data_IF_058799805317
#
_entry.id   IF_058799805317
#
_cell.length_a   1.000
_cell.length_b   1.000
_cell.length_c   1.000
_cell.angle_alpha   90.00
_cell.angle_beta   90.00
_cell.angle_gamma   90.00
#
_symmetry.space_group_name_H-M   'P 1'
#
loop_
_entity.id
_entity.type
_entity.pdbx_description
1 polymer ?
#
# COMPACT_ATOMS: atom_id res chain seq x y z
N UNK A 1 36.40 6.13 6.50
CA UNK A 1 36.41 5.97 5.03
C UNK A 1 35.42 5.27 4.12
N UNK A 2 34.61 5.33 2.81
CA UNK A 2 34.11 4.73 2.59
C UNK A 2 33.71 3.23 2.90
N UNK A 3 35.44 2.73 2.53
CA UNK A 3 35.63 1.37 3.24
C UNK A 3 34.75 0.93 4.72
N UNK A 4 34.67 1.61 5.45
CA UNK A 4 34.03 1.57 6.81
C UNK A 4 32.46 1.00 6.44
N UNK A 5 32.40 1.24 5.05
CA UNK A 5 30.92 0.95 5.17
C UNK A 5 30.49 -0.53 4.86
N UNK A 6 29.52 -1.27 5.73
CA UNK A 6 29.20 -2.41 5.75
C UNK A 6 28.20 -3.09 4.46
N UNK A 7 28.87 -4.12 4.24
CA UNK A 7 28.12 -4.90 2.65
C UNK A 7 26.35 -5.35 3.12
N UNK A 8 25.74 -4.56 2.75
CA UNK A 8 24.31 -4.87 2.93
C UNK A 8 23.51 -5.69 2.17
N UNK A 9 22.79 -6.34 2.61
CA UNK A 9 22.20 -7.76 1.47
C UNK A 9 21.36 -7.25 0.59
N UNK A 10 21.26 -7.70 -0.37
CA UNK A 10 20.68 -7.97 -1.70
C UNK A 10 19.20 -8.06 -1.63
N UNK A 11 18.24 -6.72 -2.10
CA UNK A 11 17.24 -7.07 -2.24
C UNK A 11 16.34 -8.04 -2.99
N UNK A 12 15.51 -8.84 -1.61
CA UNK A 12 15.51 -10.27 -2.20
C UNK A 12 14.19 -9.94 -3.12
N UNK A 13 13.42 -9.04 -3.83
CA UNK A 13 12.92 -9.05 -4.90
C UNK A 13 13.40 -9.24 -6.00
N UNK A 14 14.47 -8.05 -5.97
CA UNK A 14 15.22 -8.04 -7.39
C UNK A 14 15.85 -9.42 -7.20
N UNK A 15 16.51 -10.13 -6.19
CA UNK A 15 17.06 -11.27 -6.72
C UNK A 15 15.90 -12.19 -7.28
N UNK A 16 14.67 -12.16 -6.91
CA UNK A 16 13.99 -13.39 -7.32
C UNK A 16 13.26 -12.95 -8.51
N UNK A 17 13.74 -11.51 -9.12
CA UNK A 17 13.23 -11.08 -10.32
C UNK A 17 14.28 -11.69 -11.41
N UNK A 18 15.66 -11.74 -11.17
CA UNK A 18 16.28 -12.46 -11.56
C UNK A 18 16.51 -13.37 -11.84
N UNK A 19 16.42 -14.55 -11.09
CA UNK A 19 15.87 -15.71 -11.02
C UNK A 19 14.76 -16.32 -11.79
N UNK A 20 13.88 -15.54 -11.90
CA UNK A 20 12.68 -15.83 -12.70
C UNK A 20 12.97 -15.53 -13.96
N UNK A 21 13.80 -14.53 -14.59
CA UNK A 21 13.98 -14.10 -16.25
C UNK A 21 15.16 -15.35 -16.54
N UNK A 22 15.90 -15.53 -15.59
CA UNK A 22 17.04 -16.51 -15.84
C UNK A 22 16.65 -18.00 -16.33
N UNK A 23 15.77 -18.24 -15.42
CA UNK A 23 15.08 -19.71 -15.90
C UNK A 23 14.21 -20.02 -17.31
N UNK A 24 15.00 -20.92 -18.02
CA UNK A 24 14.57 -20.84 -19.70
C UNK A 24 12.93 -21.99 -19.38
N UNK A 25 12.29 -22.00 -18.78
CA UNK A 25 10.91 -22.66 -19.09
C UNK A 25 10.03 -21.74 -19.25
N UNK A 26 9.14 -21.95 -20.38
CA UNK A 26 8.18 -21.21 -20.88
C UNK A 26 7.07 -21.35 -20.08
N UNK A 27 7.08 -22.34 -18.57
CA UNK A 27 5.21 -22.05 -18.24
C UNK A 27 5.89 -21.65 -16.96
N UNK A 28 6.77 -21.18 -16.45
CA UNK A 28 7.20 -20.36 -15.40
C UNK A 28 6.10 -19.07 -14.65
N UNK A 29 6.05 -19.23 -13.60
CA UNK A 29 4.79 -18.28 -13.48
C UNK A 29 5.58 -16.93 -11.97
N UNK A 30 5.22 -15.92 -12.32
CA UNK A 30 6.33 -15.04 -11.35
C UNK A 30 4.82 -14.48 -9.90
N UNK A 31 4.99 -14.41 -9.24
CA UNK A 31 4.02 -14.59 -8.12
C UNK A 31 4.76 -13.47 -6.89
N UNK A 32 6.29 -12.97 -7.26
CA UNK A 32 6.68 -11.90 -6.32
C UNK A 32 6.68 -10.92 -6.61
N UNK A 33 6.54 -10.13 -7.84
CA UNK A 33 6.68 -8.32 -8.07
C UNK A 33 5.16 -8.07 -7.83
N UNK A 34 4.96 -7.24 -7.16
CA UNK A 34 4.05 -6.24 -6.76
C UNK A 34 3.25 -5.78 -7.55
N UNK A 35 2.85 -5.87 -9.04
CA UNK A 35 2.36 -5.21 -9.50
C UNK A 35 0.77 -6.24 -10.52
N UNK A 36 0.06 -5.50 -10.71
CA UNK A 36 -1.10 -6.21 -11.34
C UNK A 36 -0.88 -6.61 -12.33
N UNK A 37 -1.25 -7.44 -12.92
CA UNK A 37 -1.47 -8.01 -14.50
C UNK A 37 -2.36 -8.54 -14.45
N UNK A 38 -2.68 -8.55 -16.35
CA UNK A 38 -4.19 -9.12 -16.88
C UNK A 38 -4.29 -10.37 -16.69
N UNK A 39 -5.08 -11.07 -17.31
CA UNK A 39 -5.58 -12.28 -17.71
C UNK A 39 -4.61 -13.33 -18.79
N UNK A 40 -3.47 -12.17 -19.64
CA UNK A 40 -2.34 -12.60 -20.59
C UNK A 40 -1.07 -12.12 -19.51
N UNK A 41 -1.10 -11.66 -18.51
CA UNK A 41 0.17 -11.49 -17.34
C UNK A 41 0.95 -10.02 -17.38
N UNK A 42 -0.16 -9.21 -18.44
CA UNK A 42 0.87 -7.50 -18.81
C UNK A 42 0.49 -7.20 -17.78
N UNK A 43 1.49 -6.11 -17.88
CA UNK A 43 0.91 -5.11 -16.79
C UNK A 43 0.95 -3.27 -17.61
N UNK A 44 -0.38 -2.99 -18.53
CA UNK A 44 -0.68 -2.26 -18.73
C UNK A 44 -0.88 -0.89 -18.75
N UNK A 45 -0.70 0.29 -18.92
CA UNK A 45 -0.52 1.32 -18.79
C UNK A 45 -2.03 1.87 -18.68
N UNK A 46 -3.23 2.40 -17.81
CA UNK A 46 -4.61 2.65 -18.12
C UNK A 46 -4.62 2.87 -19.44
N UNK A 47 -6.27 3.20 -19.70
CA UNK A 47 -6.40 4.29 -20.90
C UNK A 47 -6.56 5.79 -20.52
N UNK A 48 -6.93 5.62 -19.13
CA UNK A 48 -7.06 7.01 -18.89
C UNK A 48 -5.71 7.86 -18.68
N UNK A 49 -5.10 6.63 -17.98
CA UNK A 49 -3.88 7.64 -17.89
C UNK A 49 -3.15 8.06 -19.33
N UNK A 50 -2.89 7.47 -20.22
CA UNK A 50 -2.88 7.29 -21.48
C UNK A 50 -3.14 8.37 -22.40
N UNK A 51 -4.26 8.41 -22.63
CA UNK A 51 -5.15 9.50 -22.54
C UNK A 51 -4.66 10.91 -21.73
N UNK A 52 -4.33 10.87 -20.38
CA UNK A 52 -4.11 12.22 -20.27
C UNK A 52 -2.70 12.21 -19.86
N UNK A 53 -1.75 11.38 -19.77
CA UNK A 53 -0.17 11.64 -20.75
C UNK A 53 -0.11 12.10 -22.42
N UNK A 54 -1.02 11.73 -23.12
CA UNK A 54 -0.91 12.36 -24.51
C UNK A 54 -1.84 14.10 -24.49
N UNK A 55 -2.22 14.03 -23.30
CA UNK A 55 -2.83 15.67 -23.75
C UNK A 55 -1.48 16.06 -22.74
N UNK A 56 -1.24 15.94 -21.23
CA UNK A 56 0.16 16.63 -20.87
C UNK A 56 1.13 17.19 -22.06
N UNK A 57 1.32 16.01 -23.12
CA UNK A 57 2.34 16.42 -23.92
C UNK A 57 2.17 17.40 -24.77
N UNK A 58 0.56 17.64 -25.20
CA UNK A 58 0.33 18.71 -26.75
C UNK A 58 -0.10 19.51 -25.31
N UNK A 59 -0.11 19.98 -24.34
CA UNK A 59 -0.81 21.33 -23.50
C UNK A 59 -0.29 21.76 -22.91
N UNK A 60 1.11 20.66 -22.07
CA UNK A 60 2.00 21.40 -21.20
C UNK A 60 3.46 22.17 -21.85
N UNK A 61 2.82 23.74 -21.38
CA UNK A 61 3.72 24.45 -22.17
C UNK A 61 5.40 24.97 -20.85
N UNK A 62 5.08 24.52 -19.96
CA UNK A 62 6.03 24.51 -18.99
C UNK A 62 6.23 23.30 -18.18
N UNK A 63 8.35 23.45 -17.76
CA UNK A 63 9.08 22.38 -17.24
C UNK A 63 9.42 22.84 -15.98
N UNK A 64 9.15 24.19 -15.56
CA UNK A 64 9.65 25.35 -14.64
C UNK A 64 9.48 24.32 -13.05
N UNK A 65 10.28 24.50 -12.40
CA UNK A 65 10.21 23.99 -11.07
C UNK A 65 8.92 24.14 -10.35
N UNK A 66 8.68 23.67 -9.55
CA UNK A 66 7.56 23.39 -8.68
C UNK A 66 8.02 23.68 -7.04
N UNK A 67 7.45 24.17 -5.98
CA UNK A 67 7.68 24.05 -4.69
C UNK A 67 8.20 22.41 -3.94
N UNK A 68 8.33 22.47 -2.83
CA UNK A 68 8.44 21.24 -2.19
C UNK A 68 7.02 20.51 -2.14
N UNK A 69 5.77 20.96 -2.26
CA UNK A 69 4.57 20.67 -1.83
C UNK A 69 4.35 20.12 -3.23
N UNK A 70 4.82 20.27 -4.52
CA UNK A 70 4.85 19.53 -5.25
C UNK A 70 3.43 19.86 -6.46
N UNK A 71 2.62 19.27 -7.36
CA UNK A 71 1.76 19.62 -8.13
C UNK A 71 0.21 20.04 -6.89
N UNK A 72 0.36 21.03 -6.62
CA UNK A 72 -0.71 20.92 -5.31
C UNK A 72 -2.45 21.04 -5.91
N UNK A 73 -2.79 20.98 -7.51
CA UNK A 73 -3.62 20.61 -7.73
C UNK A 73 -4.15 19.02 -8.19
N UNK A 74 -3.27 18.47 -7.96
CA UNK A 74 -2.95 16.68 -7.80
C UNK A 74 -3.57 16.67 -6.32
N UNK A 75 -2.84 17.53 -5.62
CA UNK A 75 -3.18 16.95 -3.87
C UNK A 75 -4.72 17.11 -3.94
N UNK A 76 -4.71 18.55 -3.97
CA UNK A 76 -6.32 18.62 -4.29
C UNK A 76 -7.71 18.61 -4.98
N UNK A 77 -7.41 18.04 -6.27
CA UNK A 77 -8.14 16.74 -6.77
C UNK A 77 -8.62 15.18 -5.94
N UNK A 78 -7.40 14.67 -5.41
CA UNK A 78 -7.27 13.88 -4.95
C UNK A 78 -8.16 13.86 -3.81
N UNK A 79 -8.04 14.53 -2.83
CA UNK A 79 -9.04 14.65 -1.55
C UNK A 79 -10.38 14.23 -1.72
N UNK A 80 -11.07 14.95 -2.46
CA UNK A 80 -12.62 13.99 -2.26
C UNK A 80 -12.61 12.24 -2.23
N UNK A 81 -11.48 11.91 -3.09
CA UNK A 81 -11.38 10.28 -2.89
C UNK A 81 -10.96 9.65 -1.44
N UNK A 82 -10.12 10.59 -1.20
CA UNK A 82 -9.53 9.74 0.29
C UNK A 82 -10.54 9.87 1.17
N UNK A 83 -10.72 11.41 1.70
CA UNK A 83 -11.58 12.05 2.51
C UNK A 83 -13.46 12.19 2.26
N UNK A 84 -13.54 11.97 1.50
CA UNK A 84 -15.30 11.86 1.38
C UNK A 84 -15.77 13.57 0.19
N UNK A 85 -16.36 13.57 -0.59
CA UNK A 85 -16.51 14.42 -1.21
C UNK A 85 -17.80 15.81 -0.66
N UNK A 86 -18.11 15.33 0.47
CA UNK A 86 -19.27 16.73 1.34
C UNK A 86 -18.25 17.46 1.68
N UNK A 87 -17.11 17.45 2.51
CA UNK A 87 -16.25 18.21 3.11
C UNK A 87 -14.62 17.55 3.16
N UNK A 88 -13.68 17.48 1.91
CA UNK A 88 -12.38 17.07 1.92
C UNK A 88 -11.73 17.15 2.59
N UNK A 89 -11.65 19.20 3.64
CA UNK A 89 -10.54 19.40 4.24
C UNK A 89 -11.10 19.32 5.50
N UNK A 90 -12.25 18.52 5.94
CA UNK A 90 -12.82 18.43 7.09
C UNK A 90 -12.57 19.68 8.57
N UNK A 91 -13.68 20.80 7.49
CA UNK A 91 -13.36 22.29 8.22
C UNK A 91 -12.22 22.71 8.36
N UNK A 92 -11.33 22.45 7.16
CA UNK A 92 -9.92 23.13 7.11
C UNK A 92 -8.50 22.61 7.70
N UNK A 93 -9.26 21.58 8.52
CA UNK A 93 -8.24 20.81 9.54
C UNK A 93 -7.27 19.84 8.55
N UNK A 94 -6.94 19.70 7.47
CA UNK A 94 -6.65 18.50 6.39
C UNK A 94 -5.92 19.61 5.44
N UNK A 95 -4.47 19.37 4.79
CA UNK A 95 -3.73 19.95 4.20
C UNK A 95 -2.65 18.88 3.45
N UNK A 96 -2.65 18.63 2.60
CA UNK A 96 -1.50 17.78 1.78
C UNK A 96 -0.10 18.20 0.85
N UNK A 97 0.30 17.72 0.76
CA UNK A 97 1.25 17.56 -0.50
C UNK A 97 1.50 16.50 -1.22
N UNK A 98 2.25 16.82 -2.50
CA UNK A 98 2.46 15.65 -2.99
C UNK A 98 4.48 15.09 -2.67
N UNK A 99 4.10 13.71 -3.07
CA UNK A 99 5.32 12.71 -2.79
C UNK A 99 5.76 11.56 -3.95
N UNK A 100 6.99 11.35 -4.07
CA UNK A 100 7.43 10.40 -4.66
C UNK A 100 6.85 9.01 -3.93
N UNK A 101 5.83 8.90 -4.96
CA UNK A 101 4.78 7.96 -4.20
C UNK A 101 4.85 7.57 -2.85
N UNK A 102 3.81 6.11 -2.33
CA UNK A 102 3.75 6.18 -0.56
C UNK A 102 4.84 6.04 -0.05
N UNK A 103 6.09 5.15 -0.57
CA UNK A 103 7.42 5.45 -0.09
C UNK A 103 7.92 6.84 0.76
N UNK A 104 7.70 7.99 -0.18
CA UNK A 104 7.98 9.23 0.41
C UNK A 104 7.07 9.89 0.98
N UNK A 105 5.95 9.20 1.01
CA UNK A 105 5.21 10.14 1.98
C UNK A 105 4.91 9.07 3.06
N UNK A 106 5.55 7.87 3.91
CA UNK A 106 5.77 7.06 4.38
C UNK A 106 7.34 7.58 5.11
N UNK A 107 8.34 8.00 4.62
CA UNK A 107 8.91 8.54 4.87
C UNK A 107 8.75 10.05 5.18
N UNK A 108 8.37 10.33 4.84
CA UNK A 108 7.98 11.77 4.90
C UNK A 108 7.40 12.11 6.54
N UNK A 109 6.26 11.51 6.51
CA UNK A 109 5.74 11.00 7.74
C UNK A 109 6.03 11.05 9.02
N UNK A 110 7.13 9.30 8.85
CA UNK A 110 7.85 9.31 9.95
C UNK A 110 9.01 9.91 10.35
N UNK A 111 9.43 10.92 9.50
CA UNK A 111 10.21 11.69 10.00
C UNK A 111 9.83 12.89 10.28
N UNK A 112 8.27 13.66 10.05
CA UNK A 112 7.95 14.51 10.85
C UNK A 112 7.34 13.94 12.10
N UNK A 113 6.71 12.66 12.63
CA UNK A 113 6.61 11.54 13.83
C UNK A 113 7.84 12.30 14.83
N UNK A 114 8.81 11.82 14.42
CA UNK A 114 10.39 11.86 14.53
C UNK A 114 10.97 13.40 15.08
N UNK A 115 10.62 14.48 14.51
CA UNK A 115 10.68 15.83 14.85
C UNK A 115 10.17 16.01 15.86
N UNK A 116 8.55 15.48 15.75
CA UNK A 116 7.50 15.96 16.46
C UNK A 116 7.77 15.44 18.39
N UNK A 117 9.21 14.76 18.36
CA UNK A 117 9.50 14.17 19.88
C UNK A 117 8.75 12.81 19.58
N UNK A 118 7.92 11.88 18.65
CA UNK A 118 7.62 10.67 18.70
C UNK A 118 9.09 9.79 18.48
N UNK A 119 9.27 8.29 18.68
CA UNK A 119 10.14 7.59 19.30
C UNK A 119 9.53 6.20 18.73
N UNK A 120 8.40 5.96 18.90
CA UNK A 120 7.87 4.63 18.52
C UNK A 120 6.80 4.50 17.90
N UNK A 121 6.69 3.23 16.93
CA UNK A 121 5.97 3.12 16.30
C UNK A 121 5.23 1.84 16.08
N UNK A 122 3.91 1.78 16.42
CA UNK A 122 3.36 0.40 16.79
C UNK A 122 2.94 0.15 15.36
N UNK A 123 2.90 -1.46 15.36
CA UNK A 123 2.87 -1.64 13.87
C UNK A 123 2.22 -3.32 14.12
N UNK A 124 1.28 -3.87 13.48
CA UNK A 124 1.36 -5.33 12.92
C UNK A 124 1.68 -5.97 11.71
N UNK A 125 2.36 -6.96 12.47
CA UNK A 125 3.09 -7.77 11.37
C UNK A 125 2.34 -9.01 11.50
N UNK A 126 2.83 -9.73 9.60
CA UNK A 126 3.47 -9.56 9.08
C UNK A 126 3.38 -8.08 8.83
N UNK A 127 3.96 -7.05 8.19
CA UNK A 127 3.76 -5.74 7.68
C UNK A 127 4.64 -5.87 6.20
N UNK A 128 4.40 -4.54 5.18
CA UNK A 128 5.43 -4.21 4.33
C UNK A 128 6.41 -3.76 5.10
N UNK A 129 8.07 -4.68 4.00
CA UNK A 129 8.74 -4.45 4.97
C UNK A 129 9.41 -3.54 5.42
N UNK A 130 9.64 -2.41 4.56
CA UNK A 130 9.72 -1.51 4.10
C UNK A 130 9.49 -0.44 5.15
N UNK A 131 8.40 -0.47 6.19
CA UNK A 131 7.63 0.28 7.14
C UNK A 131 8.63 -0.30 8.17
N UNK A 132 9.51 -1.29 8.31
CA UNK A 132 10.46 -1.13 9.68
C UNK A 132 12.04 -0.94 9.22
N UNK A 133 12.35 -0.15 7.74
CA UNK A 133 13.43 -0.07 7.34
C UNK A 133 13.40 1.25 7.21
N UNK A 134 11.97 1.41 7.10
CA UNK A 134 11.95 3.60 6.72
C UNK A 134 12.08 3.91 8.71
N UNK A 135 11.24 2.96 9.82
CA UNK A 135 11.67 3.30 11.06
C UNK A 135 13.24 3.23 11.55
N UNK A 136 14.05 2.23 11.22
CA UNK A 136 15.31 2.24 11.12
C UNK A 136 16.01 2.76 10.79
N UNK A 137 16.19 3.14 9.40
CA UNK A 137 16.95 4.46 9.04
C UNK A 137 16.74 5.65 9.82
N UNK A 138 15.51 5.69 10.30
CA UNK A 138 15.36 7.43 11.10
C UNK A 138 15.27 6.97 12.86
N UNK A 139 15.82 5.97 13.14
CA UNK A 139 16.00 5.32 14.31
C UNK A 139 14.62 5.33 15.23
N UNK A 140 13.63 5.03 14.68
CA UNK A 140 12.85 4.77 15.74
C UNK A 140 12.45 3.55 15.97
N UNK A 141 11.88 3.10 16.89
CA UNK A 141 11.71 1.72 17.16
C UNK A 141 10.09 1.66 16.96
N UNK A 142 10.06 0.11 16.53
CA UNK A 142 9.02 -0.68 15.87
C UNK A 142 8.69 -1.73 17.33
N UNK A 143 7.33 -0.99 18.08
CA UNK A 143 6.78 -2.00 18.65
C UNK A 143 5.77 -3.12 17.92
N UNK A 144 6.04 -4.32 17.69
CA UNK A 144 5.00 -4.93 16.40
C UNK A 144 4.04 -5.63 17.58
N UNK A 145 2.53 -5.97 16.88
CA UNK A 145 1.87 -6.57 17.26
C UNK A 145 1.37 -7.50 16.01
N UNK A 146 1.18 -8.73 16.51
CA UNK A 146 0.67 -9.58 15.81
C UNK A 146 -0.67 -9.29 14.56
N UNK A 147 -0.55 -9.17 13.70
CA UNK A 147 -2.02 -8.14 12.70
C UNK A 147 -3.07 -9.57 12.72
N UNK A 148 -2.61 -11.43 12.00
CA UNK A 148 -3.78 -12.04 11.81
C UNK A 148 -3.19 -13.24 11.99
N UNK A 149 -4.29 -14.44 12.78
CA UNK A 149 -4.34 -15.30 13.37
C UNK A 149 -3.92 -16.19 12.02
N UNK A 150 -3.67 -17.64 12.32
CA UNK A 150 -3.11 -18.52 11.23
C UNK A 150 -4.49 -19.23 10.75
N UNK A 151 -5.92 -18.75 11.17
CA UNK A 151 -7.20 -19.25 11.02
C UNK A 151 -7.88 -18.28 9.61
N UNK A 152 -6.42 -17.26 8.93
CA UNK A 152 -6.85 -15.98 8.03
C UNK A 152 -7.98 -15.08 8.61
N UNK A 153 -7.80 -14.60 10.06
CA UNK A 153 -8.52 -13.42 10.47
C UNK A 153 -7.49 -12.32 11.03
N UNK A 154 -8.04 -11.60 11.56
CA UNK A 154 -7.35 -10.62 12.02
C UNK A 154 -7.37 -10.55 13.71
N UNK A 155 -5.94 -10.17 14.45
CA UNK A 155 -5.87 -10.94 15.93
C UNK A 155 -6.21 -9.40 16.21
N UNK A 156 -7.52 -9.28 16.30
CA UNK A 156 -8.25 -7.85 17.09
C UNK A 156 -7.51 -8.08 19.07
N UNK A 157 -7.05 -8.96 19.43
CA UNK A 157 -6.60 -9.11 20.99
C UNK A 157 -5.15 -8.25 21.03
N UNK A 158 -4.53 -9.17 20.02
CA UNK A 158 -3.13 -8.74 20.05
C UNK A 158 -2.98 -7.14 19.64
N UNK A 159 -3.98 -6.71 19.01
CA UNK A 159 -4.18 -5.16 18.58
C UNK A 159 -4.76 -3.98 19.61
N UNK A 160 -5.69 -4.80 20.72
CA UNK A 160 -6.06 -4.37 21.83
C UNK A 160 -4.88 -4.32 22.66
N UNK A 161 -4.49 -5.48 22.92
CA UNK A 161 -3.24 -5.23 24.22
C UNK A 161 -2.01 -4.11 23.59
N UNK A 162 -1.40 -4.31 21.97
CA UNK A 162 -0.86 -3.42 21.72
C UNK A 162 -0.63 -1.56 21.87
N UNK A 163 -2.32 -1.23 21.94
CA UNK A 163 -2.84 -0.14 21.81
C UNK A 163 -3.15 0.42 23.57
N UNK A 164 -3.80 -0.85 24.42
CA UNK A 164 -3.57 -0.93 25.82
C UNK A 164 -2.08 -0.20 26.57
N UNK A 165 -1.00 -0.79 26.16
CA UNK A 165 0.62 -1.00 26.44
C UNK A 165 0.97 0.40 25.64
N UNK A 166 0.18 1.19 24.99
CA UNK A 166 0.81 2.15 24.09
C UNK A 166 1.30 3.49 25.49
N UNK A 167 1.99 4.18 25.02
CA UNK A 167 2.74 5.25 25.66
C UNK A 167 2.71 6.53 25.32
N UNK A 168 2.26 7.42 26.30
CA UNK A 168 2.73 8.92 25.48
C UNK A 168 3.62 9.37 24.59
N UNK A 169 3.38 9.93 23.60
CA UNK A 169 4.68 10.32 22.51
C UNK A 169 4.31 8.48 21.53
N UNK A 170 3.75 7.81 21.48
CA UNK A 170 4.01 6.11 20.70
C UNK A 170 2.95 7.15 19.41
N UNK A 171 3.20 6.51 17.99
CA UNK A 171 2.20 6.31 16.88
C UNK A 171 1.91 5.04 16.59
N UNK A 172 0.67 5.20 15.66
CA UNK A 172 0.42 3.29 15.21
C UNK A 172 0.15 3.41 13.95
N UNK A 173 1.10 2.49 12.74
CA UNK A 173 0.55 2.39 11.55
C UNK A 173 -0.21 1.35 11.14
N UNK A 174 -0.99 1.89 10.66
CA UNK A 174 -1.98 0.85 10.18
C UNK A 174 -2.19 0.73 8.75
N UNK A 175 -2.38 0.11 7.87
CA UNK A 175 -2.78 -0.52 6.65
C UNK A 175 -4.31 -0.17 6.51
N UNK A 176 -5.07 0.90 5.30
CA UNK A 176 -6.20 1.09 5.21
C UNK A 176 -7.17 0.36 5.16
N UNK A 177 -6.21 -0.51 3.64
CA UNK A 177 -7.21 -1.34 2.90
C UNK A 177 -6.06 -2.26 2.94
N UNK A 178 -6.31 -3.47 1.94
CA UNK A 178 -5.80 -3.79 1.26
C UNK A 178 -4.39 -4.64 1.79
N UNK A 179 -4.05 -5.33 2.99
CA UNK A 179 -3.09 -5.45 3.80
C UNK A 179 -2.00 -5.97 3.01
N UNK A 180 -0.62 -5.34 2.42
CA UNK A 180 0.67 -5.94 2.52
C UNK A 180 1.62 -6.44 3.86
N UNK A 181 1.23 -7.87 3.90
CA UNK A 181 1.50 -9.21 3.08
C UNK A 181 0.25 -9.79 2.90
N UNK A 182 -0.82 -9.70 3.16
CA UNK A 182 -1.46 -10.54 4.33
C UNK A 182 -2.79 -11.07 3.53
N UNK A 183 -3.22 -9.73 2.45
CA UNK A 183 -4.72 -9.25 2.46
C UNK A 183 -5.73 -9.53 3.39
N UNK A 184 -5.54 -9.46 4.36
CA UNK A 184 -6.36 -9.92 5.76
C UNK A 184 -6.76 -8.62 6.15
N UNK A 185 -7.64 -7.79 5.57
CA UNK A 185 -7.82 -6.67 6.00
C UNK A 185 -9.13 -6.26 7.53
N UNK A 186 -9.47 -5.41 8.04
CA UNK A 186 -10.29 -5.30 9.14
C UNK A 186 -11.61 -4.68 8.47
N UNK A 187 -12.58 -5.70 9.57
CA UNK A 187 -13.99 -5.10 9.12
C UNK A 187 -14.52 -3.80 9.65
N UNK A 188 -15.57 -3.17 8.77
CA UNK A 188 -16.15 -2.02 9.53
C UNK A 188 -16.64 -2.18 10.72
N UNK A 189 -17.16 -2.69 11.25
CA UNK A 189 -16.77 -2.92 12.88
C UNK A 189 -15.69 -2.79 13.73
N UNK A 190 -14.48 -3.55 12.84
CA UNK A 190 -13.20 -3.72 13.70
C UNK A 190 -12.87 -2.42 13.95
N UNK A 191 -12.88 -1.85 12.85
CA UNK A 191 -12.24 -0.30 12.25
C UNK A 191 -13.58 0.88 13.20
N UNK A 192 -14.94 0.29 13.25
CA UNK A 192 -15.16 1.29 14.98
C UNK A 192 -14.76 1.38 16.12
N UNK A 193 -14.19 0.08 16.44
CA UNK A 193 -13.51 -0.49 17.48
C UNK A 193 -11.89 0.10 17.80
N UNK A 194 -11.44 0.09 16.52
CA UNK A 194 -10.07 0.80 16.55
C UNK A 194 -10.16 2.11 16.67
N UNK A 195 -11.19 2.76 15.70
CA UNK A 195 -11.02 4.15 15.84
C UNK A 195 -11.34 4.68 17.31
N UNK A 196 -12.24 3.95 18.25
CA UNK A 196 -12.68 3.94 19.54
C UNK A 196 -11.73 3.96 20.43
N UNK A 197 -10.52 2.62 20.20
CA UNK A 197 -9.36 2.72 20.94
C UNK A 197 -8.26 3.95 20.75
N UNK A 198 -8.33 4.43 19.51
CA UNK A 198 -6.90 4.96 18.98
C UNK A 198 -7.47 6.73 19.78
N UNK A 199 -8.89 6.67 19.64
CA UNK A 199 -9.23 8.48 20.44
C UNK A 199 -9.12 8.29 21.76
N UNK A 200 -9.19 7.02 22.85
CA UNK A 200 -9.39 7.03 24.20
C UNK A 200 -7.76 7.19 24.37
N UNK A 201 -6.49 6.51 23.40
CA UNK A 201 -5.43 6.50 24.31
C UNK A 201 -4.54 7.43 23.36
N UNK A 202 -5.19 8.17 22.83
CA UNK A 202 -4.25 9.44 22.44
C UNK A 202 -2.85 9.21 21.97
N UNK A 203 -3.11 7.88 21.19
CA UNK A 203 -1.73 8.17 20.17
C UNK A 203 -1.77 8.44 18.87
N UNK A 204 -1.18 8.84 17.78
CA UNK A 204 -0.96 8.94 16.37
C UNK A 204 -1.08 8.41 15.34
N UNK A 205 -2.37 7.96 15.19
CA UNK A 205 -2.38 7.51 13.75
C UNK A 205 -2.06 7.72 12.69
N UNK A 206 -0.59 6.87 12.10
CA UNK A 206 -0.33 6.94 10.91
C UNK A 206 -1.55 5.72 9.86
N UNK A 207 -2.12 6.46 8.66
CA UNK A 207 -2.53 5.29 7.85
C UNK A 207 -2.25 5.57 6.99
N UNK A 208 -1.79 4.55 6.13
CA UNK A 208 -1.37 4.21 4.74
C UNK A 208 -2.47 3.56 3.87
N UNK A 209 -2.77 4.41 2.74
CA UNK A 209 -3.58 3.60 1.85
C UNK A 209 -2.57 4.07 0.35
N UNK A 210 -1.99 2.52 0.42
CA UNK A 210 -1.69 2.12 -0.70
C UNK A 210 -2.23 1.64 -2.26
N UNK A 211 -3.73 1.10 -1.90
CA UNK A 211 -3.97 0.24 -2.72
C UNK A 211 -5.92 0.31 -2.89
N UNK A 212 -5.91 1.53 -2.53
CA UNK A 212 -7.70 2.29 -2.72
C UNK A 212 -8.29 2.08 -3.90
N UNK A 213 -9.28 1.37 -3.98
CA UNK A 213 -10.32 0.91 -5.30
C UNK A 213 -9.85 -0.56 -5.70
N UNK A 214 -8.77 -1.04 -5.07
CA UNK A 214 -8.16 -2.40 -5.65
C UNK A 214 -8.79 -3.69 -4.03
N UNK A 215 -9.14 -3.09 -3.06
CA UNK A 215 -10.08 -4.25 -2.03
C UNK A 215 -11.59 -4.09 -2.66
N UNK A 216 -12.28 -3.63 -2.09
CA UNK A 216 -14.13 -3.56 -2.05
C UNK A 216 -14.68 -2.60 -3.23
N UNK A 217 -13.86 -1.39 -3.20
CA UNK A 217 -14.54 -0.33 -3.94
C UNK A 217 -13.52 0.98 -3.05
N UNK A 218 -13.46 2.11 -4.26
CA UNK A 218 -12.94 3.37 -3.55
C UNK A 218 -13.73 3.69 -2.85
N UNK A 219 -14.78 3.51 -2.04
CA UNK A 219 -15.93 4.59 -1.27
C UNK A 219 -15.61 3.28 0.05
N UNK A 220 -15.49 1.64 -0.46
CA UNK A 220 -15.56 1.14 1.02
C UNK A 220 -14.20 0.95 1.48
N UNK A 221 -13.21 0.87 1.11
CA UNK A 221 -11.52 1.14 1.02
C UNK A 221 -10.98 2.20 1.92
N UNK A 222 -11.82 3.42 2.02
CA UNK A 222 -11.55 4.51 2.80
C UNK A 222 -12.30 4.46 3.79
N UNK A 223 -12.92 3.22 4.13
CA UNK A 223 -14.20 3.47 5.23
C UNK A 223 -13.14 3.58 6.57
N UNK A 224 -11.88 2.73 7.02
CA UNK A 224 -11.65 2.84 7.97
C UNK A 224 -10.35 3.87 8.34
N UNK A 225 -9.78 4.49 7.59
CA UNK A 225 -9.35 5.82 7.47
C UNK A 225 -10.62 7.00 7.74
N UNK A 226 -11.39 7.05 7.40
CA UNK A 226 -12.52 8.21 7.40
C UNK A 226 -13.13 7.96 8.71
N UNK A 227 -13.17 6.70 9.11
CA UNK A 227 -13.81 6.30 10.68
C UNK A 227 -12.48 6.48 11.72
N UNK A 228 -11.43 6.54 11.35
CA UNK A 228 -10.25 7.11 12.19
C UNK A 228 -10.59 8.96 12.40
N UNK A 229 -10.35 9.32 11.39
CA UNK A 229 -10.27 10.53 11.04
C UNK A 229 -11.55 11.41 11.87
N UNK A 230 -12.96 11.02 11.60
CA UNK A 230 -13.75 11.54 12.08
C UNK A 230 -13.77 11.70 13.92
N UNK A 231 -12.94 10.64 14.85
CA UNK A 231 -12.86 10.57 16.17
C UNK A 231 -11.45 10.91 16.97
N UNK A 232 -10.46 11.15 16.22
CA UNK A 232 -9.17 11.90 16.76
C UNK A 232 -8.86 12.95 16.07
N UNK A 233 -7.90 13.84 17.05
CA UNK A 233 -7.75 15.18 16.69
C UNK A 233 -7.14 15.43 15.95
N UNK A 234 -5.90 14.73 15.56
CA UNK A 234 -4.52 14.41 14.63
C UNK A 234 -4.46 13.55 14.33
N UNK A 235 -4.17 12.97 12.88
CA UNK A 235 -3.30 11.81 11.95
C UNK A 235 -2.47 12.22 11.04
N UNK A 236 -1.95 11.08 10.30
CA UNK A 236 -1.13 11.78 9.28
C UNK A 236 -1.27 10.79 8.06
N UNK A 237 -1.43 11.04 6.76
CA UNK A 237 -2.44 9.73 5.65
C UNK A 237 -1.30 10.13 4.80
N UNK A 238 -0.52 8.73 5.12
CA UNK A 238 0.01 8.36 3.63
C UNK A 238 -1.07 7.99 2.26
N UNK A 239 -0.67 8.18 1.00
CA UNK A 239 -1.44 7.50 -0.02
C UNK A 239 -0.14 7.41 -1.06
N UNK A 240 -0.55 6.31 -1.85
CA UNK A 240 -0.16 6.07 -2.98
C UNK A 240 -1.01 5.99 -4.04
N UNK A 241 -0.60 6.66 -5.54
CA UNK A 241 -1.21 6.01 -6.91
C UNK A 241 -0.63 5.22 -7.64
N UNK A 242 0.32 4.70 -7.38
CA UNK A 242 1.36 3.48 -7.71
C UNK A 242 0.52 2.31 -8.55
N UNK A 243 -0.28 2.22 -7.34
CA UNK A 243 -1.32 0.88 -8.23
C UNK A 243 -2.89 1.32 -8.45
N UNK A 244 -3.36 2.06 -8.00
CA UNK A 244 -4.42 2.19 -8.19
C UNK A 244 -4.97 3.57 -9.64
N UNK A 245 -3.21 3.47 -10.18
CA UNK A 245 -3.58 4.41 -11.19
C UNK A 245 -2.50 3.56 -12.32
N UNK A 246 -1.76 2.75 -11.94
CA UNK A 246 -0.93 1.73 -12.69
C UNK A 246 0.66 2.47 -12.85
N UNK A 247 0.68 3.67 -12.07
CA UNK A 247 2.24 4.63 -12.27
C UNK A 247 3.10 4.11 -10.91
N UNK A 248 3.11 2.56 -11.28
CA UNK A 248 4.65 2.34 -10.20
C UNK A 248 5.71 2.95 -10.72
N UNK A 249 6.35 3.00 -11.79
CA UNK A 249 7.68 3.65 -12.58
C UNK A 249 7.74 5.71 -12.13
N UNK A 250 6.33 5.90 -12.20
CA UNK A 250 6.20 7.50 -11.98
C UNK A 250 6.35 8.18 -10.58
N UNK A 251 5.81 6.95 -9.64
CA UNK A 251 6.15 7.24 -8.30
C UNK A 251 5.71 8.47 -7.27
N UNK A 252 4.16 8.19 -7.92
CA UNK A 252 3.22 8.92 -7.62
C UNK A 252 2.26 8.95 -6.07
N UNK A 253 2.60 9.76 -5.53
CA UNK A 253 2.00 9.66 -3.77
C UNK A 253 1.39 10.93 -3.60
N UNK A 254 0.49 11.26 -1.95
CA UNK A 254 0.59 12.35 -1.58
C UNK A 254 0.73 11.72 -0.17
N UNK A 255 1.07 12.99 0.93
CA UNK A 255 1.05 13.09 2.08
C UNK A 255 0.00 14.04 2.44
N UNK A 256 -0.78 13.39 3.83
CA UNK A 256 -1.67 14.26 4.03
C UNK A 256 -1.42 14.35 5.83
N UNK A 257 -1.44 15.80 6.18
CA UNK A 257 -2.20 16.36 8.12
C UNK A 257 -2.98 16.33 8.03
N UNK A 258 -3.16 15.97 9.43
CA UNK A 258 -4.93 15.80 9.89
C UNK A 258 -4.29 17.06 11.25
N UNK A 259 -4.38 17.98 11.31
CA UNK A 259 -4.51 18.94 12.56
C UNK A 259 -5.62 18.99 13.85
N UNK A 260 -5.53 19.58 15.10
CA UNK A 260 -6.57 19.59 16.11
C UNK A 260 -7.38 21.14 15.59
N UNK A 261 -6.08 22.10 15.65
CA UNK A 261 -6.69 23.49 15.48
C UNK A 261 -6.31 23.76 13.89
N UNK A 262 -7.24 24.36 13.16
CA UNK A 262 -6.87 24.57 11.58
C UNK A 262 -5.53 25.80 11.69
N UNK A 263 -5.16 26.61 12.95
CA UNK A 263 -4.37 27.52 12.71
C UNK A 263 -2.76 27.20 12.88
N UNK A 264 -2.60 25.47 13.48
CA UNK A 264 -1.44 24.69 13.65
C UNK A 264 -0.80 24.29 11.96
N UNK A 265 -2.14 23.99 11.13
CA UNK A 265 -1.61 23.11 9.42
C UNK A 265 -0.52 24.12 9.07
N UNK A 266 -0.54 25.30 8.83
CA UNK A 266 0.72 25.95 8.23
C UNK A 266 2.22 25.66 8.62
N UNK A 267 2.17 25.36 10.36
CA UNK A 267 3.02 25.09 10.91
C UNK A 267 3.31 23.49 10.86
N UNK A 268 2.88 22.69 10.61
CA UNK A 268 2.55 21.41 10.09
C UNK A 268 3.26 21.20 9.15
N UNK A 269 2.54 21.71 8.05
CA UNK A 269 3.14 21.67 6.58
C UNK A 269 4.45 22.19 6.36
N UNK A 270 4.66 23.08 7.11
CA UNK A 270 6.24 23.88 6.92
C UNK A 270 6.92 22.99 7.35
N UNK A 271 6.73 21.88 8.23
CA UNK A 271 8.43 20.63 8.25
C UNK A 271 7.69 19.96 7.50
N UNK A 272 7.14 19.52 6.81
CA UNK A 272 6.98 18.18 5.83
C UNK A 272 7.61 19.34 4.85
N UNK A 273 7.53 20.60 4.01
CA UNK A 273 8.05 20.89 2.96
C UNK A 273 9.72 21.22 2.94
N UNK A 274 10.02 21.33 4.45
CA UNK A 274 11.47 21.50 4.88
C UNK A 274 12.10 20.30 4.80
N UNK A 275 11.42 18.83 5.07
CA UNK A 275 11.81 17.65 5.02
C UNK A 275 12.09 17.44 3.94
N UNK A 276 11.17 17.57 2.77
CA UNK A 276 11.12 17.44 1.47
C UNK A 276 12.14 17.42 0.67
N UNK A 277 12.12 19.35 1.06
CA UNK A 277 13.42 19.90 0.62
C UNK A 277 14.75 19.19 0.19
N UNK A 278 14.59 18.66 1.49
CA UNK A 278 15.83 17.91 2.19
C UNK A 278 16.18 16.89 1.68
N UNK A 279 14.88 16.13 1.24
CA UNK A 279 15.09 14.60 0.88
C UNK A 279 15.12 14.73 -0.79
N UNK A 280 14.21 15.66 -1.53
CA UNK A 280 14.13 15.26 -3.01
C UNK A 280 14.28 16.67 -3.92
N UNK A 281 14.36 17.83 -2.92
CA UNK A 281 13.95 19.21 -3.69
C UNK A 281 12.21 19.64 -3.66
N UNK A 282 11.71 18.88 -5.07
CA UNK A 282 9.93 19.09 -4.88
C UNK A 282 10.47 17.15 -5.87
N UNK A 283 8.63 16.58 -5.70
CA UNK A 283 8.68 15.74 -6.15
C UNK A 283 8.30 15.32 -7.91
N UNK A 284 8.66 14.33 -8.74
CA UNK A 284 8.34 14.08 -9.73
C UNK A 284 6.76 14.56 -10.23
N UNK A 285 7.16 15.54 -10.98
CA UNK A 285 5.95 16.33 -11.69
C UNK A 285 4.94 15.39 -12.16
N UNK A 286 5.17 14.69 -14.00
CA UNK A 286 4.69 14.02 -14.97
C UNK A 286 3.33 13.34 -14.56
N UNK A 287 4.04 12.33 -13.25
CA UNK A 287 2.57 11.21 -13.25
C UNK A 287 1.66 12.06 -12.40
N UNK A 288 1.96 13.12 -11.26
CA UNK A 288 1.27 13.78 -10.73
C UNK A 288 0.08 14.78 -11.66
N UNK A 289 0.68 15.39 -12.35
CA UNK A 289 -0.20 16.00 -13.46
C UNK A 289 -0.84 15.13 -14.29
N UNK A 290 -0.13 13.71 -14.71
CA UNK A 290 -1.63 13.53 -15.16
C UNK A 290 -2.46 12.58 -14.08
N UNK A 291 -2.34 12.09 -12.94
CA UNK A 291 -3.54 11.67 -11.95
C UNK A 291 -4.25 13.06 -11.88
N UNK A 292 -3.88 14.23 -11.85
CA UNK A 292 -4.81 15.42 -11.78
C UNK A 292 -5.68 15.80 -13.23
N UNK A 293 -5.33 15.48 -14.59
CA UNK A 293 -6.49 15.68 -14.98
C UNK A 293 -7.16 14.41 -15.37
N UNK A 294 -6.68 12.88 -14.78
CA UNK A 294 -8.05 12.29 -15.11
C UNK A 294 -9.10 12.41 -13.50
N UNK A 295 -8.10 13.03 -12.40
CA UNK A 295 -9.57 13.59 -11.46
C UNK A 295 -10.43 14.78 -11.71
N UNK A 296 -9.39 15.69 -12.85
CA UNK A 296 -10.54 17.31 -13.17
C UNK A 296 -11.38 16.83 -14.36
N UNK A 297 -11.26 15.71 -15.53
CA UNK A 297 -11.95 14.90 -16.41
C UNK A 297 -13.20 14.47 -16.30
N UNK A 298 -14.35 14.82 -16.18
CA UNK A 298 -15.50 13.37 -15.29
C UNK A 298 -15.54 12.19 -16.39
N UNK A 299 -14.86 12.60 -17.95
CA UNK A 299 -15.12 11.15 -18.62
C UNK A 299 -13.89 10.03 -17.89
N UNK A 300 -12.41 10.67 -18.04
CA UNK A 300 -10.98 10.16 -17.87
C UNK A 300 -11.48 9.60 -16.62
N UNK A 301 -11.94 10.12 -15.39
CA UNK A 301 -12.48 9.92 -14.20
C UNK A 301 -13.05 8.29 -14.33
N UNK A 302 -14.44 8.41 -15.20
CA UNK A 302 -15.03 7.57 -15.23
C UNK A 302 -14.88 6.13 -15.64
N UNK A 303 -13.54 6.11 -16.82
CA UNK A 303 -12.75 5.29 -17.58
C UNK A 303 -12.08 5.16 -16.29
N UNK A 304 -11.17 5.60 -15.49
CA UNK A 304 -10.38 5.10 -14.75
C UNK A 304 -10.72 4.11 -13.23
N UNK A 305 -12.06 4.60 -12.81
CA UNK A 305 -13.19 3.94 -12.13
C UNK A 305 -13.44 2.47 -12.90
N UNK A 306 -13.80 2.46 -14.30
CA UNK A 306 -14.02 1.13 -14.68
C UNK A 306 -13.11 -0.02 -14.75
N UNK A 307 -11.90 1.00 -14.66
CA UNK A 307 -10.44 -0.02 -15.10
C UNK A 307 -9.99 -0.44 -13.80
N UNK A 308 -10.29 0.26 -12.70
CA UNK A 308 -10.34 0.01 -11.62
C UNK A 308 -11.07 -1.69 -11.26
N UNK A 309 -12.25 -1.25 -11.53
CA UNK A 309 -13.53 -2.00 -11.66
C UNK A 309 -12.85 -3.59 -11.77
N UNK A 310 -13.07 -3.67 -13.47
CA UNK A 310 -11.71 -4.50 -13.93
C UNK A 310 -10.98 -5.41 -13.38
N UNK A 311 -9.65 -4.37 -12.60
CA UNK A 311 -8.99 -5.18 -12.19
C UNK A 311 -9.46 -5.98 -11.21
N UNK A 312 -10.35 -5.17 -9.65
CA UNK A 312 -10.91 -5.70 -9.01
C UNK A 312 -11.59 -7.02 -9.22
N UNK A 313 -12.84 -7.12 -10.03
CA UNK A 313 -13.38 -8.20 -10.20
C UNK A 313 -12.03 -9.42 -10.91
N UNK A 314 -11.57 -9.24 -11.87
CA UNK A 314 -10.22 -10.17 -12.20
C UNK A 314 -9.92 -11.02 -10.93
N UNK A 315 -8.98 -10.24 -9.81
CA UNK A 315 -8.75 -10.68 -8.64
C UNK A 315 -9.74 -11.37 -7.34
N UNK A 316 -10.67 -10.91 -7.68
CA UNK A 316 -11.64 -11.56 -7.16
C UNK A 316 -11.77 -12.82 -7.91
N UNK A 317 -11.84 -13.36 -8.63
CA UNK A 317 -12.39 -14.04 -9.84
C UNK A 317 -11.37 -15.68 -9.51
N UNK A 318 -9.87 -14.98 -9.20
CA UNK A 318 -8.92 -15.65 -9.20
C UNK A 318 -9.24 -16.60 -7.42
N UNK A 319 -9.20 -15.06 -6.14
CA UNK A 319 -9.62 -15.93 -5.11
C UNK A 319 -10.55 -16.71 -4.87
N UNK A 320 -11.44 -16.47 -5.53
CA UNK A 320 -12.62 -17.50 -5.36
C UNK A 320 -12.31 -18.64 -5.83
N UNK A 321 -11.43 -18.76 -6.99
CA UNK A 321 -10.87 -20.19 -7.58
C UNK A 321 -9.78 -20.88 -6.77
N UNK A 322 -9.23 -20.15 -5.48
CA UNK A 322 -8.21 -20.34 -5.04
C UNK A 322 -9.27 -20.86 -4.05
N UNK A 323 -9.89 -20.31 -3.44
CA UNK A 323 -11.09 -20.78 -1.99
C UNK A 323 -11.53 -22.04 -2.46
N UNK A 324 -12.10 -22.47 -3.74
CA UNK A 324 -13.01 -23.39 -4.37
C UNK A 324 -11.55 -24.44 -4.19
N UNK A 325 -10.26 -24.85 -4.62
CA UNK A 325 -9.76 -25.64 -4.31
C UNK A 325 -9.78 -25.90 -2.58
N UNK A 326 -10.19 -25.52 -1.57
CA UNK A 326 -10.13 -26.03 -0.74
C UNK A 326 -8.39 -26.03 -0.15
N UNK A 327 -8.52 -27.36 0.30
CA UNK A 327 -6.99 -27.47 0.71
C UNK A 327 -6.13 -28.13 -0.27
N UNK A 328 -5.20 -28.13 -0.70
CA UNK A 328 -4.32 -28.52 -1.68
C UNK A 328 -3.28 -28.81 -0.53
N UNK A 329 -2.89 -30.02 -0.66
CA UNK A 329 -2.05 -30.89 0.12
C UNK A 329 -2.41 -30.57 1.49
N UNK A 330 -1.43 -29.99 2.22
CA UNK A 330 -1.57 -30.07 3.50
C UNK A 330 -2.28 -27.92 3.89
N UNK A 331 -2.08 -27.68 2.69
CA UNK A 331 -2.63 -26.18 3.05
C UNK A 331 -3.27 -25.57 2.53
N UNK A 332 -4.29 -25.12 3.56
CA UNK A 332 -5.81 -24.57 3.54
C UNK A 332 -5.45 -23.14 2.41
N UNK A 333 -6.28 -23.31 1.90
CA UNK A 333 -6.21 -22.43 0.52
C UNK A 333 -7.68 -21.34 0.72
N UNK A 334 -8.69 -21.78 1.41
CA UNK A 334 -10.41 -21.50 1.50
C UNK A 334 -9.89 -19.88 2.04
N UNK A 335 -9.03 -19.33 3.14
CA UNK A 335 -9.50 -18.13 3.43
C UNK A 335 -9.11 -16.78 2.23
N UNK A 336 -8.50 -17.14 1.59
CA UNK A 336 -7.85 -16.41 0.43
C UNK A 336 -8.87 -15.61 -0.37
N UNK A 337 -10.33 -16.61 -0.50
CA UNK A 337 -11.43 -15.63 -1.27
C UNK A 337 -12.14 -14.91 -0.22
N UNK A 338 -11.70 -14.39 0.98
CA UNK A 338 -12.57 -13.46 1.82
C UNK A 338 -11.24 -11.87 2.09
N UNK A 339 -10.05 -12.30 1.33
CA UNK A 339 -9.19 -11.06 1.52
C UNK A 339 -8.83 -10.56 0.34
N UNK A 340 -8.00 -9.62 0.68
CA UNK A 340 -8.59 -8.35 -0.78
C UNK A 340 -7.32 -7.73 -1.40
N UNK A 341 -6.92 -7.19 -2.17
CA UNK A 341 -5.83 -6.67 -2.33
C UNK A 341 -4.62 -7.48 -3.82
N UNK A 342 -3.75 -7.40 -3.52
CA UNK A 342 -2.57 -8.19 -4.42
C UNK A 342 -2.17 -9.17 -3.85
N UNK A 343 -1.77 -9.10 -2.56
CA UNK A 343 -1.27 -9.59 -1.79
C UNK A 343 -1.74 -10.82 -0.97
N UNK A 344 -1.55 -12.10 -1.08
CA UNK A 344 -1.87 -13.64 -0.12
C UNK A 344 -0.83 -14.22 0.09
N UNK A 345 -1.03 -14.74 1.73
CA UNK A 345 0.32 -15.64 2.08
C UNK A 345 -0.02 -17.18 2.02
N UNK A 346 0.50 -18.14 1.33
CA UNK A 346 0.12 -19.43 1.61
C UNK A 346 1.05 -19.98 2.27
N UNK A 347 0.42 -20.79 2.94
CA UNK A 347 0.90 -21.56 4.44
C UNK A 347 1.95 -22.60 4.07
N UNK A 348 3.04 -22.21 3.12
CA UNK A 348 4.42 -22.65 2.97
C UNK A 348 5.52 -22.40 4.20
N UNK A 349 6.07 -23.26 4.29
CA UNK A 349 7.84 -23.16 4.97
C UNK A 349 8.44 -22.77 4.06
N UNK A 350 10.31 -22.26 4.45
CA UNK A 350 11.15 -22.09 3.64
C UNK A 350 11.42 -23.44 2.35
N UNK A 351 11.42 -24.84 2.75
CA UNK A 351 11.98 -25.34 1.79
C UNK A 351 10.61 -25.73 0.61
N UNK A 352 9.66 -25.43 1.15
CA UNK A 352 8.42 -25.83 0.35
C UNK A 352 8.17 -25.08 -0.69
N UNK A 353 8.67 -23.18 -0.58
CA UNK A 353 8.61 -22.32 -1.28
C UNK A 353 10.03 -22.39 -2.05
N UNK A 354 11.14 -23.19 -1.54
CA UNK A 354 12.24 -23.56 -2.54
C UNK A 354 11.73 -24.51 -3.83
N UNK A 355 10.95 -25.43 -2.80
CA UNK A 355 10.80 -26.31 -3.47
C UNK A 355 9.54 -25.85 -5.03
N UNK A 356 8.72 -24.63 -4.87
CA UNK A 356 7.70 -24.05 -5.86
C UNK A 356 8.46 -23.83 -6.82
N UNK A 357 9.58 -23.20 -6.46
CA UNK A 357 10.66 -22.21 -7.54
C UNK A 357 11.50 -23.64 -8.56
N UNK A 358 11.93 -24.50 -7.70
CA UNK A 358 13.25 -25.35 -7.97
C UNK A 358 11.74 -26.48 -9.05
N UNK A 359 11.09 -27.02 -8.31
CA UNK A 359 10.41 -27.70 -9.05
C UNK A 359 9.31 -27.79 -10.21
N UNK A 360 8.70 -26.67 -9.87
CA UNK A 360 7.80 -26.02 -10.64
C UNK A 360 7.59 -24.89 -11.34
N UNK A 361 8.88 -23.87 -11.37
CA UNK A 361 9.12 -23.19 -12.05
C UNK A 361 7.87 -21.71 -11.23
N UNK A 362 7.90 -21.70 -9.89
CA UNK A 362 6.74 -20.47 -9.47
C UNK A 362 7.74 -19.87 -8.46
N UNK A 363 7.58 -18.75 -8.60
CA UNK A 363 8.19 -17.53 -8.27
C UNK A 363 7.70 -16.19 -7.36
N UNK A 364 8.13 -17.15 -5.58
CA UNK A 364 7.28 -16.42 -4.47
C UNK A 364 8.09 -15.58 -3.54
N UNK A 365 7.79 -14.93 -2.95
CA UNK A 365 8.73 -14.59 -1.67
C UNK A 365 9.35 -15.48 -0.57
N UNK A 366 10.05 -15.90 -0.29
CA UNK A 366 10.47 -17.01 0.81
C UNK A 366 9.78 -16.62 2.17
N UNK A 367 8.69 -15.89 2.16
CA UNK A 367 7.91 -15.99 3.47
C UNK A 367 6.17 -16.46 2.94
N UNK A 368 6.58 -17.22 1.89
CA UNK A 368 5.04 -17.81 1.04
C UNK A 368 3.46 -16.63 0.56
N UNK A 369 4.21 -15.39 0.48
CA UNK A 369 3.78 -14.06 0.20
C UNK A 369 3.41 -14.24 -1.68
N UNK A 370 2.60 -14.07 -2.26
CA UNK A 370 2.39 -14.43 -3.18
C UNK A 370 1.50 -12.73 -4.25
N UNK A 371 1.87 -12.80 -4.92
CA UNK A 371 1.09 -11.77 -5.91
C UNK A 371 0.13 -12.35 -6.46
N UNK A 372 -1.36 -12.29 -6.24
CA UNK A 372 -2.37 -12.92 -6.92
C UNK A 372 -2.66 -12.52 -8.01
N UNK A 373 -2.83 -10.98 -8.61
CA UNK A 373 -2.28 -11.11 -9.41
C UNK A 373 -1.79 -11.48 -11.04
N UNK A 374 -0.50 -12.37 -10.01
CA UNK A 374 -0.02 -13.27 -11.07
C UNK A 374 -0.39 -14.50 -11.72
N UNK A 375 -1.28 -14.72 -10.83
CA UNK A 375 -2.31 -15.72 -11.06
C UNK A 375 -3.06 -15.46 -12.23
N UNK A 376 -3.38 -16.40 -13.54
CA UNK A 376 -4.46 -16.23 -14.03
C UNK A 376 -5.23 -17.87 -14.56
N UNK A 377 -6.30 -17.56 -15.08
CA UNK A 377 -7.20 -19.29 -15.51
C UNK A 377 -6.45 -19.90 -15.96
N UNK A 378 -5.86 -19.75 -16.99
CA UNK A 378 -4.61 -20.83 -17.54
C UNK A 378 -3.19 -21.13 -16.92
N UNK A 379 -3.03 -20.80 -15.63
CA UNK A 379 -2.46 -21.08 -14.90
C UNK A 379 -2.45 -21.46 -13.38
N UNK A 380 -3.24 -21.00 -12.68
CA UNK A 380 -4.05 -21.19 -11.46
C UNK A 380 -3.75 -22.74 -10.87
N UNK A 381 -4.12 -23.80 -11.80
CA UNK A 381 -4.49 -25.09 -11.85
C UNK A 381 -3.35 -25.39 -11.47
N UNK A 382 -1.75 -25.07 -12.11
CA UNK A 382 -0.25 -25.82 -11.91
C UNK A 382 -0.25 -24.93 -10.73
N UNK A 383 -0.55 -23.78 -10.36
CA UNK A 383 -0.30 -23.71 -8.94
C UNK A 383 -0.66 -24.40 -8.04
N UNK A 384 -2.04 -24.28 -7.95
CA UNK A 384 -3.07 -25.07 -6.80
C UNK A 384 -2.43 -26.56 -6.85
N UNK A 385 -2.02 -27.20 -8.13
CA UNK A 385 -1.59 -28.59 -7.73
C UNK A 385 -0.29 -28.80 -7.81
N UNK A 386 1.31 -27.46 -7.60
CA UNK A 386 1.76 -27.13 -6.88
C UNK A 386 2.38 -27.10 -5.74
N UNK A 387 1.17 -26.89 -5.12
CA UNK A 387 1.15 -26.62 -3.47
C UNK A 387 1.03 -27.83 -3.12
N UNK A 388 0.04 -28.33 -3.62
CA UNK A 388 -0.50 -29.92 -3.32
C UNK A 388 0.84 -30.50 -2.89
N UNK A 389 1.31 -30.57 -4.30
CA UNK A 389 2.73 -31.92 -4.24
C UNK A 389 4.13 -31.03 -3.20
N UNK A 390 4.04 -29.78 -2.93
CA UNK A 390 5.01 -29.41 -1.98
C UNK A 390 5.02 -29.31 -0.81
N UNK A 391 3.36 -29.89 -0.18
CA UNK A 391 2.94 -29.87 0.85
C UNK A 391 2.68 -31.72 1.22
N UNK A 392 2.92 -32.56 0.18
CA UNK A 392 1.88 -33.85 0.42
C UNK A 392 2.97 -34.48 1.58
#
# INVERSE_FOLDING_TARGET
MLTNLQQQPADALLALIKLHNDDPRADKIDLGVGVYRTGEGDTPVFRSIKAAEAKLVAEQDSKAYLGPEGDMGFVEALMPYVFGKADPSMGGRIEGMQTPGGTGSLRLALAMVKRAGYHRIIVGVPSWPNHAQICADLGLEVVEFNHALASGTVDMDALRGAIADAREGDAILLHGCCHNPTGIDYSNEQWDEIAGLIAASKILPILDLAYQGLGKGMEEDAYGLRRVLAVVPEALICYSCDKNFGLYRDRVGALYAMVADPADLAKVMSNGHNLARANWSQPPDHGGAAVRLVLEDEKLTADWLAELDEMRDRMREVRAKLAEAGTAGTADLTPMGGQNGLFSIVPLNKDQVLAMRTKHGIYMAGSGRINVAGLTMGNIDKFIAAVADVTA
#
